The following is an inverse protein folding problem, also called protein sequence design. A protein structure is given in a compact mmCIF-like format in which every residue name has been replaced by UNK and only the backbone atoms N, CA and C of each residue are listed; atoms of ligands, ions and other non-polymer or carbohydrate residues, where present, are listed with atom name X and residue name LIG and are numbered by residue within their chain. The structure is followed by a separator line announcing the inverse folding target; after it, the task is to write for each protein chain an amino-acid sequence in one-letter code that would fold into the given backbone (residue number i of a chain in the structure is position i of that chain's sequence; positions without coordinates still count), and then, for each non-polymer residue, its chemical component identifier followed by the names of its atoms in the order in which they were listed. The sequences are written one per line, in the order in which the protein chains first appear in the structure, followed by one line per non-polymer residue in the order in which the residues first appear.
data_IF_727538756944
#
_entry.id   IF_727538756944
#
_cell.length_a   1.000
_cell.length_b   1.000
_cell.length_c   1.000
_cell.angle_alpha   90.00
_cell.angle_beta   90.00
_cell.angle_gamma   90.00
#
_symmetry.space_group_name_H-M   'P 1'
#
loop_
_entity.id
_entity.type
_entity.pdbx_description
1 polymer ?
#
# COMPACT_ATOMS: atom_id res chain seq x y z
N UNK A 1 2.86 -28.55 -4.25
CA UNK A 1 2.50 -27.97 -2.81
C UNK A 1 0.87 -28.42 -2.84
N UNK A 2 0.12 -29.41 -1.98
CA UNK A 2 -1.47 -29.25 -2.15
C UNK A 2 -1.92 -28.10 -2.39
N UNK A 3 -3.09 -28.07 -3.31
CA UNK A 3 -3.80 -26.77 -4.12
C UNK A 3 -4.75 -25.79 -2.67
N UNK A 4 -4.91 -26.36 -2.30
CA UNK A 4 -5.97 -26.21 -0.51
C UNK A 4 -4.88 -24.63 -0.32
N UNK A 5 -3.08 -25.49 0.25
CA UNK A 5 -2.31 -24.53 1.12
C UNK A 5 -1.79 -22.96 -0.17
N UNK A 6 -1.84 -23.47 -1.62
CA UNK A 6 -1.79 -22.53 -2.01
C UNK A 6 -2.71 -21.17 -1.95
N UNK A 7 -4.01 -22.06 -2.61
CA UNK A 7 -5.40 -21.31 -2.25
C UNK A 7 -5.50 -20.14 -0.53
N UNK A 8 -5.32 -20.81 -0.01
CA UNK A 8 -4.97 -19.83 1.40
C UNK A 8 -4.41 -19.07 1.35
N UNK A 9 -3.01 -19.46 0.78
CA UNK A 9 -2.00 -18.04 0.84
C UNK A 9 -2.03 -17.01 0.28
N UNK A 10 -2.60 -17.26 -1.13
CA UNK A 10 -2.81 -16.49 -2.14
C UNK A 10 -4.23 -15.55 -1.35
N UNK A 11 -5.20 -15.94 -0.83
CA UNK A 11 -6.31 -15.59 -0.40
C UNK A 11 -5.68 -14.52 0.66
N UNK A 12 -5.05 -14.94 1.93
CA UNK A 12 -4.11 -14.40 2.59
C UNK A 12 -3.12 -13.11 2.29
N UNK A 13 -2.65 -13.48 1.42
CA UNK A 13 -2.30 -12.12 0.02
C UNK A 13 -2.75 -11.31 -0.33
N UNK A 14 -3.93 -11.68 -0.41
CA UNK A 14 -4.82 -10.51 -1.37
C UNK A 14 -5.60 -9.61 -0.51
N UNK A 15 -5.93 -9.95 0.99
CA UNK A 15 -6.77 -9.69 1.73
C UNK A 15 -5.73 -8.67 2.62
N UNK A 16 -4.48 -9.17 2.59
CA UNK A 16 -3.65 -8.28 3.20
C UNK A 16 -3.07 -6.95 2.58
N UNK A 17 -3.03 -7.33 1.27
CA UNK A 17 -3.34 -6.45 0.08
C UNK A 17 -4.20 -5.27 0.15
N UNK A 18 -5.44 -5.45 0.10
CA UNK A 18 -6.77 -5.06 0.19
C UNK A 18 -6.82 -3.89 0.74
N UNK A 19 -6.61 -4.82 2.42
CA UNK A 19 -6.82 -4.06 3.24
C UNK A 19 -5.90 -2.64 3.61
N UNK A 20 -4.87 -3.14 3.70
CA UNK A 20 -3.86 -2.08 3.28
C UNK A 20 -3.89 -1.05 1.78
N UNK A 21 -4.08 -1.79 1.34
CA UNK A 21 -4.14 -0.47 0.10
C UNK A 21 -5.63 0.31 0.01
N UNK A 22 -6.76 -0.35 1.24
CA UNK A 22 -7.64 0.99 1.38
C UNK A 22 -7.24 1.58 2.42
N UNK A 23 -6.41 1.60 3.31
CA UNK A 23 -6.23 2.26 4.59
C UNK A 23 -4.96 3.41 3.83
N UNK A 24 -4.17 3.03 2.81
CA UNK A 24 -3.33 3.86 2.48
C UNK A 24 -3.67 5.01 1.19
N UNK A 25 -4.70 4.30 0.42
CA UNK A 25 -5.43 5.09 -0.62
C UNK A 25 -6.43 5.91 0.01
N UNK A 26 -7.41 5.72 1.21
CA UNK A 26 -7.91 6.69 1.90
C UNK A 26 -7.09 7.70 2.34
N UNK A 27 -6.18 7.31 2.78
CA UNK A 27 -5.08 8.41 3.52
C UNK A 27 -4.08 9.36 1.97
N UNK A 28 -4.28 8.58 1.30
CA UNK A 28 -3.82 9.71 -0.32
C UNK A 28 -4.88 10.56 -0.66
N UNK A 29 -5.70 10.01 -0.34
CA UNK A 29 -7.36 10.53 -0.65
C UNK A 29 -7.36 11.63 0.13
N UNK A 30 -7.60 11.43 1.41
CA UNK A 30 -7.29 12.90 2.49
C UNK A 30 -6.05 13.39 2.20
N UNK A 31 -4.94 13.15 1.45
CA UNK A 31 -4.05 14.63 1.33
C UNK A 31 -4.25 14.87 -0.05
N UNK A 32 -4.80 14.09 -0.91
CA UNK A 32 -5.07 15.16 -2.47
C UNK A 32 -6.11 16.33 -1.45
N UNK A 33 -7.02 15.91 -1.11
CA UNK A 33 -8.15 16.98 -0.78
C UNK A 33 -7.63 18.10 0.32
N UNK A 34 -6.41 17.75 1.39
CA UNK A 34 -6.16 18.85 1.86
C UNK A 34 -5.52 19.75 0.90
N UNK A 35 -4.45 19.25 0.14
CA UNK A 35 -3.60 19.97 -1.52
C UNK A 35 -4.47 21.05 -2.03
N UNK A 36 -5.72 20.43 -2.30
CA UNK A 36 -6.94 21.20 -3.24
C UNK A 36 -7.78 22.31 -2.41
N UNK A 37 -7.58 22.15 -1.06
CA UNK A 37 -8.56 23.09 0.09
C UNK A 37 -7.29 23.78 0.51
N UNK A 38 -6.07 23.92 0.49
CA UNK A 38 -5.21 24.61 0.82
C UNK A 38 -4.58 25.46 -0.46
N UNK A 39 -4.49 24.83 -1.59
CA UNK A 39 -4.54 25.60 -3.04
C UNK A 39 -5.68 26.94 -3.61
N UNK A 40 -6.89 26.68 -2.45
CA UNK A 40 -8.20 27.15 -2.87
C UNK A 40 -8.95 27.04 -3.79
N UNK A 41 -9.06 25.62 -3.92
CA UNK A 41 -9.72 24.94 -4.68
C UNK A 41 -10.83 24.39 -4.22
N UNK A 42 -11.90 24.24 -4.98
CA UNK A 42 -13.43 23.38 -4.43
C UNK A 42 -13.19 21.78 -4.14
N UNK A 43 -13.20 21.41 -2.89
CA UNK A 43 -12.62 19.97 -2.78
C UNK A 43 -14.06 19.15 -3.69
N UNK A 44 -14.32 19.14 -4.59
CA UNK A 44 -15.22 17.70 -5.41
C UNK A 44 -14.57 16.63 -4.99
N UNK A 45 -16.04 15.72 -4.81
CA UNK A 45 -15.88 14.28 -4.54
C UNK A 45 -16.45 13.59 -5.75
N UNK A 46 -15.63 12.70 -5.83
CA UNK A 46 -15.97 11.43 -6.99
C UNK A 46 -15.73 9.48 -6.33
N UNK A 47 -17.18 9.62 -6.54
CA UNK A 47 -16.65 8.06 -5.73
C UNK A 47 -16.24 6.87 -6.65
N UNK A 48 -15.89 7.05 -8.02
CA UNK A 48 -15.48 6.80 -9.06
C UNK A 48 -13.48 7.07 -8.76
N UNK A 49 -13.46 8.63 -8.83
CA UNK A 49 -11.98 8.70 -8.18
C UNK A 49 -10.98 7.82 -6.94
N UNK A 50 -11.88 7.81 -5.98
CA UNK A 50 -11.88 7.32 -5.07
C UNK A 50 -11.52 5.89 -5.19
N UNK A 51 -12.56 5.25 -5.25
CA UNK A 51 -12.73 3.71 -5.70
C UNK A 51 -11.00 3.42 -6.96
N UNK A 52 -10.78 4.03 -8.00
CA UNK A 52 -9.79 4.18 -8.43
C UNK A 52 -8.49 4.00 -7.67
N UNK A 53 -8.12 4.97 -6.99
CA UNK A 53 -7.34 4.84 -6.12
C UNK A 53 -6.89 4.05 -5.04
N UNK A 54 -8.01 3.51 -4.43
CA UNK A 54 -8.08 2.42 -3.82
C UNK A 54 -7.51 1.07 -4.14
N UNK A 55 -8.13 0.68 -5.29
CA UNK A 55 -7.39 -0.17 -6.29
C UNK A 55 -6.29 0.11 -7.02
N UNK A 56 -5.64 1.00 -7.41
CA UNK A 56 -4.37 1.43 -7.85
C UNK A 56 -3.32 1.12 -6.66
N UNK A 57 -4.03 1.50 -5.62
CA UNK A 57 -2.77 1.42 -4.01
C UNK A 57 -2.68 0.05 -4.00
N UNK A 58 -4.15 -1.33 -3.92
CA UNK A 58 -4.33 -2.58 -3.32
C UNK A 58 -3.41 -3.29 -4.57
N UNK A 59 -3.36 -2.96 -5.92
CA UNK A 59 -3.21 -3.71 -7.33
C UNK A 59 -1.76 -3.52 -7.24
N UNK A 60 -0.73 -2.20 -6.79
CA UNK A 60 0.55 -1.86 -7.09
C UNK A 60 1.02 -2.76 -5.82
N UNK A 61 1.05 -3.28 -4.86
CA UNK A 61 0.91 -3.95 -3.66
C UNK A 61 1.01 -5.51 -3.98
N UNK A 62 0.06 -5.70 -4.42
CA UNK A 62 -0.69 -7.50 -4.91
C UNK A 62 0.74 -8.18 -5.12
N UNK A 63 1.22 -7.87 -6.29
CA UNK A 63 2.38 -8.94 -6.83
C UNK A 63 3.26 -9.33 -5.05
N UNK A 64 3.89 -8.19 -4.82
CA UNK A 64 4.75 -8.37 -3.28
C UNK A 64 3.91 -9.10 -2.23
N UNK A 65 3.02 -8.58 -1.87
CA UNK A 65 2.33 -9.37 -1.06
C UNK A 65 2.42 -11.07 -1.52
N UNK A 66 1.62 -11.47 -2.67
CA UNK A 66 1.80 -12.48 -3.19
C UNK A 66 3.01 -13.74 -3.32
N UNK A 67 4.33 -12.83 -3.51
CA UNK A 67 5.43 -13.46 -3.53
C UNK A 67 6.10 -13.50 -2.19
N UNK A 68 5.94 -12.74 -1.24
CA UNK A 68 5.92 -12.95 0.01
C UNK A 68 5.38 -14.15 0.87
N UNK A 69 4.12 -14.15 0.19
CA UNK A 69 3.15 -15.34 0.62
C UNK A 69 3.56 -16.81 0.51
N UNK A 70 4.44 -16.64 -0.46
CA UNK A 70 5.00 -17.70 -0.87
C UNK A 70 6.61 -18.30 -0.85
N UNK A 71 6.86 -17.40 0.23
CA UNK A 71 8.13 -17.14 0.84
C UNK A 71 9.30 -17.36 -0.36
N UNK A 72 8.72 -16.15 -1.12
CA UNK A 72 10.02 -15.63 -2.25
C UNK A 72 10.38 -14.00 -1.24
N UNK A 73 11.13 -14.12 0.10
CA UNK A 73 11.34 -12.78 0.66
C UNK A 73 11.99 -11.68 -0.16
N UNK A 74 12.82 -11.99 -1.00
CA UNK A 74 13.63 -11.31 -1.55
C UNK A 74 12.65 -10.95 -3.02
N UNK A 75 12.18 -11.57 -3.67
CA UNK A 75 11.75 -11.14 -4.74
C UNK A 75 10.29 -10.46 -4.15
N UNK A 76 9.67 -10.76 -3.07
CA UNK A 76 8.59 -10.02 -2.55
C UNK A 76 8.93 -8.81 -2.07
N UNK A 77 10.22 -8.20 -1.33
CA UNK A 77 10.48 -7.34 -1.38
C UNK A 77 10.69 -5.91 -2.84
N UNK A 78 11.47 -6.42 -3.01
CA UNK A 78 12.03 -6.03 -4.92
C UNK A 78 10.49 -5.60 -5.28
N UNK A 79 9.44 -6.39 -5.77
CA UNK A 79 8.50 -6.04 -6.29
C UNK A 79 7.69 -5.27 -5.09
N UNK A 80 7.52 -5.48 -3.81
CA UNK A 80 6.62 -4.13 -3.06
C UNK A 80 7.75 -2.90 -3.09
N UNK A 81 9.10 -2.54 -3.37
CA UNK A 81 9.42 -1.40 -3.91
C UNK A 81 9.20 -0.88 -4.85
N UNK A 82 8.94 -1.54 -5.97
CA UNK A 82 8.87 -1.18 -7.67
C UNK A 82 7.26 -0.82 -7.30
N UNK A 83 6.07 -1.33 -6.64
CA UNK A 83 5.02 -1.01 -6.12
C UNK A 83 5.06 0.16 -5.72
N UNK A 84 5.63 0.49 -4.30
CA UNK A 84 6.06 1.66 -3.86
C UNK A 84 6.64 2.95 -4.85
N UNK A 85 7.31 2.45 -5.50
CA UNK A 85 8.23 3.86 -6.64
C UNK A 85 7.21 3.86 -8.28
N UNK A 86 5.91 2.95 -8.57
CA UNK A 86 5.08 3.30 -8.93
C UNK A 86 3.98 4.57 -8.57
N UNK A 87 3.36 3.78 -7.29
CA UNK A 87 2.82 5.05 -6.85
C UNK A 87 3.32 6.22 -6.19
N UNK A 88 4.60 6.70 -6.36
CA UNK A 88 5.24 7.70 -6.12
C UNK A 88 5.02 8.33 -7.14
N UNK A 89 5.78 7.74 -8.27
CA UNK A 89 5.94 8.77 -9.46
C UNK A 89 4.17 8.74 -9.87
N UNK A 90 3.68 7.97 -10.12
CA UNK A 90 2.17 8.71 -10.02
C UNK A 90 1.51 9.73 -9.21
N UNK A 91 1.63 9.66 -7.95
CA UNK A 91 1.46 10.77 -7.43
C UNK A 91 1.95 12.15 -7.66
N UNK A 92 3.00 11.88 -7.94
CA UNK A 92 3.55 13.27 -8.41
C UNK A 92 3.64 13.45 -9.64
N UNK A 93 2.64 12.41 -10.86
CA UNK A 93 2.42 13.25 -12.14
C UNK A 93 0.97 13.87 -11.82
N UNK A 94 0.26 13.13 -11.19
CA UNK A 94 -1.11 13.53 -10.74
C UNK A 94 -1.19 14.71 -9.84
N UNK A 95 -0.09 15.46 -9.34
CA UNK A 95 0.10 16.64 -8.50
C UNK A 95 0.73 17.28 -9.40
N UNK A 96 1.12 17.17 -10.40
CA UNK A 96 1.56 18.06 -11.52
C UNK A 96 0.79 18.53 -12.49
N UNK A 97 -0.35 17.61 -12.81
CA UNK A 97 -1.04 17.41 -13.97
C UNK A 97 -2.15 18.73 -12.90
N UNK A 98 -2.41 18.37 -11.95
CA UNK A 98 -3.92 19.01 -11.22
C UNK A 98 -3.62 20.58 -11.12
N UNK A 99 -2.57 20.82 -10.74
CA UNK A 99 -2.21 21.95 -9.98
C UNK A 99 -1.00 22.70 -10.93
N UNK A 100 -0.41 23.29 -11.78
CA UNK A 100 0.95 23.14 -12.57
C UNK A 100 0.74 24.58 -12.30
N UNK A 101 0.11 25.44 -12.18
CA UNK A 101 0.03 26.86 -11.46
C UNK A 101 0.06 27.64 -9.97
N UNK A 102 -0.30 26.25 -9.45
CA UNK A 102 -0.58 26.44 -7.71
C UNK A 102 0.43 26.25 -7.27
N UNK A 103 1.42 25.13 -7.45
CA UNK A 103 2.66 24.31 -6.99
C UNK A 103 4.07 25.69 -7.06
N UNK A 104 3.82 26.71 -8.27
CA UNK A 104 5.07 27.79 -8.70
C UNK A 104 4.35 28.75 -8.30
N UNK A 105 3.15 29.31 -8.78
CA UNK A 105 2.89 30.75 -8.82
C UNK A 105 2.19 30.63 -7.20
N UNK A 106 1.79 30.98 -6.29
CA UNK A 106 1.05 31.03 -5.60
C UNK A 106 1.93 31.61 -4.13
N UNK A 107 2.90 31.72 -4.14
CA UNK A 107 4.02 32.29 -3.30
C UNK A 107 3.95 32.70 -1.75
N UNK A 108 4.81 32.09 -1.25
CA UNK A 108 4.58 32.45 0.42
C UNK A 108 4.06 31.00 1.13
N UNK A 109 3.21 31.17 2.27
CA UNK A 109 2.72 30.30 3.50
C UNK A 109 1.86 28.93 2.47
N UNK A 110 1.16 29.81 1.64
CA UNK A 110 0.10 28.16 0.75
C UNK A 110 0.92 27.23 0.23
N UNK A 111 1.98 27.72 -0.57
CA UNK A 111 3.17 26.91 -1.17
C UNK A 111 3.67 26.12 -0.27
N UNK A 112 4.33 26.56 0.72
CA UNK A 112 5.05 25.79 2.14
C UNK A 112 4.00 24.55 2.45
N UNK A 113 3.02 24.95 2.97
CA UNK A 113 1.98 24.09 3.26
C UNK A 113 1.71 22.85 2.26
N UNK A 114 1.62 22.96 1.30
CA UNK A 114 1.32 22.51 -0.15
C UNK A 114 2.23 21.31 -0.09
N UNK A 115 3.99 21.88 -0.31
CA UNK A 115 4.87 20.99 -0.09
C UNK A 115 5.02 20.41 0.75
N UNK A 116 4.51 20.60 2.41
CA UNK A 116 4.34 19.36 3.50
C UNK A 116 3.77 18.48 3.30
N UNK A 117 2.72 18.59 3.05
CA UNK A 117 1.41 17.97 2.50
C UNK A 117 1.63 17.30 1.48
N UNK A 118 2.26 17.58 0.34
CA UNK A 118 3.08 16.20 -0.73
C UNK A 118 4.29 16.03 0.08
N UNK A 119 5.03 15.81 0.83
CA UNK A 119 5.95 15.49 1.43
C UNK A 119 5.49 14.09 2.66
N UNK A 120 4.10 14.48 3.21
CA UNK A 120 3.44 12.91 3.18
C UNK A 120 2.85 11.92 2.85
N UNK A 121 2.91 11.71 1.31
CA UNK A 121 2.98 11.20 0.61
C UNK A 121 3.80 9.86 0.66
N UNK A 122 4.94 10.19 0.60
CA UNK A 122 6.41 8.83 0.64
C UNK A 122 6.17 8.07 1.88
N UNK A 123 5.82 8.56 3.05
CA UNK A 123 5.78 7.73 4.21
C UNK A 123 4.28 6.92 4.53
N UNK A 124 3.40 7.60 3.84
CA UNK A 124 1.80 6.68 3.54
C UNK A 124 2.74 5.40 2.47
N UNK A 125 3.02 5.72 1.58
CA UNK A 125 3.58 4.52 0.90
C UNK A 125 4.42 3.48 0.80
N UNK A 126 5.44 3.78 1.91
CA UNK A 126 6.54 3.51 2.37
C UNK A 126 5.43 2.39 3.32
N UNK A 127 4.93 3.25 4.39
CA UNK A 127 4.25 2.41 5.91
C UNK A 127 3.28 1.11 5.19
N UNK A 128 2.45 1.71 4.12
CA UNK A 128 1.79 0.50 3.06
C UNK A 128 2.63 -1.03 3.10
N UNK A 129 3.58 -0.44 1.92
CA UNK A 129 4.94 -1.39 1.45
C UNK A 129 5.34 -2.33 2.89
N UNK A 130 5.69 -1.73 3.90
CA UNK A 130 5.78 -2.02 5.11
C UNK A 130 5.21 -3.02 5.71
N UNK A 131 3.88 -2.58 6.00
CA UNK A 131 2.41 -3.09 6.61
C UNK A 131 2.56 -4.35 6.05
N UNK A 132 2.45 -4.30 4.49
CA UNK A 132 1.81 -5.54 3.28
C UNK A 132 3.18 -6.75 3.72
N UNK A 133 4.48 -6.25 3.87
CA UNK A 133 5.44 -7.14 3.96
C UNK A 133 5.46 -7.82 5.25
N UNK A 134 5.11 -7.30 6.64
CA UNK A 134 5.30 -7.82 7.59
C UNK A 134 3.97 -8.29 7.94
N UNK A 135 2.69 -7.88 7.60
CA UNK A 135 1.11 -9.09 7.78
C UNK A 135 1.57 -10.40 7.07
N UNK A 136 1.86 -9.94 5.36
CA UNK A 136 2.05 -11.30 4.65
C UNK A 136 3.26 -12.29 5.60
N UNK A 137 4.43 -11.64 5.75
CA UNK A 137 5.35 -12.66 6.27
C UNK A 137 5.13 -13.08 7.83
N UNK A 138 4.67 -12.29 8.35
CA UNK A 138 3.71 -12.89 9.87
C UNK A 138 2.63 -14.29 9.69
N UNK A 139 2.06 -13.81 8.98
CA UNK A 139 1.43 -15.25 8.25
C UNK A 139 2.03 -16.20 7.66
N UNK A 140 2.77 -16.26 6.95
CA UNK A 140 3.73 -16.40 6.27
C UNK A 140 4.50 -18.00 7.57
N UNK A 141 4.78 -16.92 8.62
CA UNK A 141 5.10 -17.91 9.41
C UNK A 141 5.16 -18.85 10.83
N UNK A 142 3.54 -18.27 10.50
CA UNK A 142 2.32 -18.97 11.57
C UNK A 142 2.23 -20.02 11.50
N UNK A 143 2.39 -20.41 9.94
CA UNK A 143 2.08 -21.67 9.10
C UNK A 143 2.64 -22.76 9.01
N UNK A 144 4.13 -22.10 9.30
CA UNK A 144 5.15 -23.53 9.50
C UNK A 144 5.65 -23.94 10.58
N UNK A 145 4.55 -23.90 11.52
CA UNK A 145 5.02 -24.60 13.33
C UNK A 145 4.26 -25.78 13.04
N UNK A 146 5.27 -27.05 13.04
CA UNK A 146 4.88 -28.43 13.26
C UNK A 146 3.64 -28.60 14.05
N UNK A 147 2.98 -29.26 14.43
CA UNK A 147 1.83 -29.81 14.99
C UNK A 147 2.80 -30.63 15.97
N UNK A 148 2.72 -30.28 16.77
CA UNK A 148 3.45 -30.87 18.65
C UNK A 148 2.91 -32.94 18.64
N UNK A 149 4.34 -32.99 18.04
CA UNK A 149 4.71 -34.33 18.09
C UNK A 149 3.93 -35.09 19.44
N UNK A 150 3.10 -35.47 18.91
CA UNK A 150 2.67 -36.84 20.06
C UNK A 150 3.19 -38.22 20.33
N UNK A 151 4.85 -37.50 21.03
CA UNK A 151 5.98 -38.61 21.17
C UNK A 151 5.84 -39.19 22.76
N UNK A 152 4.45 -38.63 23.06
CA UNK A 152 4.37 -39.37 24.29
C UNK A 152 3.69 -40.88 24.17
N UNK A 153 3.04 -40.87 22.99
CA UNK A 153 2.50 -42.44 22.88
C UNK A 153 3.42 -43.51 22.62
N UNK A 154 4.96 -43.45 22.28
CA UNK A 154 5.91 -44.45 22.29
C UNK A 154 6.11 -44.53 23.15
N UNK A 155 6.02 -44.23 24.38
CA UNK A 155 6.58 -44.86 25.85
C UNK A 155 5.57 -45.41 27.07
N UNK A 156 4.48 -46.44 26.11
CA UNK A 156 4.05 -47.37 27.34
C UNK A 156 4.19 -48.74 26.07
#
# INVERSE_FOLDING_TARGET
VPLRRAGTRLLAATVTAMAAGIVAGLLARLLMRAVTVLAGGEPGFSLAGTLAILLVFAGAMLPGAVATAFGRRRSGLVLLGLGAAVLMLESVAIGLQENPGQLFGSGGTTTVLVVLVMLAFPPVILGEALAVWRMTSALAARRTVPAPRDDARARR
#
